data_IF_751371541131
#
_entry.id   IF_751371541131
#
_cell.length_a   1.000
_cell.length_b   1.000
_cell.length_c   1.000
_cell.angle_alpha   90.00
_cell.angle_beta   90.00
_cell.angle_gamma   90.00
#
_symmetry.space_group_name_H-M   'P 1'
#
loop_
_entity.id
_entity.type
_entity.pdbx_description
1 polymer ?
#
# COMPACT_ATOMS: atom_id res chain seq x y z
N UNK A 1 38.00 -12.95 18.95
CA UNK A 1 38.25 -11.94 19.71
C UNK A 1 38.96 -10.32 18.64
N UNK A 2 38.32 -9.22 19.10
CA UNK A 2 38.69 -8.60 18.41
C UNK A 2 40.45 -8.03 17.50
N UNK A 3 40.74 -8.48 16.20
CA UNK A 3 41.84 -8.57 15.85
C UNK A 3 42.89 -7.17 16.48
N UNK A 4 42.05 -5.67 16.21
CA UNK A 4 42.72 -4.83 16.68
C UNK A 4 42.80 -4.44 18.25
N UNK A 5 42.01 -5.76 19.21
CA UNK A 5 42.38 -5.50 20.52
C UNK A 5 43.79 -6.27 21.00
N UNK A 6 43.77 -7.74 19.99
CA UNK A 6 45.05 -8.55 20.05
C UNK A 6 46.30 -7.68 19.33
N UNK A 7 46.00 -7.20 18.62
CA UNK A 7 47.25 -5.52 17.61
C UNK A 7 47.99 -4.31 18.49
N UNK A 8 47.09 -4.76 19.85
CA UNK A 8 47.29 -3.34 20.91
C UNK A 8 46.74 -2.03 20.33
N UNK A 9 45.86 -2.32 19.24
CA UNK A 9 45.13 -1.18 18.58
C UNK A 9 44.21 -0.13 19.30
N UNK A 10 43.55 -0.67 20.09
CA UNK A 10 42.46 -0.81 21.29
C UNK A 10 42.59 -0.88 22.24
N UNK A 11 42.61 -0.33 23.60
CA UNK A 11 43.16 -0.17 25.05
C UNK A 11 42.18 -1.79 25.69
N UNK A 12 42.94 -2.19 26.27
CA UNK A 12 42.07 -3.81 26.64
C UNK A 12 40.99 -3.12 27.71
N UNK A 13 40.52 -1.86 28.25
CA UNK A 13 39.60 -1.34 28.69
C UNK A 13 38.33 -1.65 27.63
N UNK A 14 38.61 -1.27 26.21
CA UNK A 14 37.61 -1.60 25.27
C UNK A 14 36.99 -3.04 25.42
N UNK A 15 37.40 -4.22 25.77
CA UNK A 15 36.88 -5.33 25.79
C UNK A 15 35.22 -5.85 25.95
N UNK A 16 34.82 -4.81 27.29
CA UNK A 16 33.35 -4.97 27.81
C UNK A 16 32.56 -4.27 26.62
N UNK A 17 33.22 -3.08 25.91
CA UNK A 17 32.29 -2.69 24.33
C UNK A 17 32.08 -3.81 23.71
N UNK A 18 33.49 -3.92 23.22
CA UNK A 18 33.14 -4.85 21.83
C UNK A 18 32.32 -6.25 22.61
N UNK A 19 32.41 -6.81 22.94
CA UNK A 19 31.41 -7.68 24.06
C UNK A 19 30.00 -7.21 23.42
N UNK A 20 29.71 -6.30 24.29
CA UNK A 20 28.77 -5.96 23.98
C UNK A 20 27.90 -5.58 22.77
N UNK A 21 28.80 -4.72 21.90
CA UNK A 21 28.46 -4.35 20.72
C UNK A 21 27.96 -5.87 19.57
N UNK A 22 28.88 -6.57 20.00
CA UNK A 22 28.72 -8.04 19.10
C UNK A 22 27.44 -8.81 20.07
N UNK A 23 27.06 -8.73 21.10
CA UNK A 23 26.13 -9.48 21.69
C UNK A 23 25.06 -8.57 21.33
N UNK A 24 24.70 -7.09 20.90
CA UNK A 24 23.66 -6.74 20.70
C UNK A 24 23.40 -7.02 19.08
N UNK A 25 24.46 -7.07 17.84
CA UNK A 25 24.80 -7.36 16.51
C UNK A 25 23.82 -8.70 16.73
N UNK A 26 24.49 -9.69 17.32
CA UNK A 26 23.57 -10.84 17.25
C UNK A 26 21.99 -10.93 17.37
N UNK A 27 21.82 -9.89 18.55
CA UNK A 27 20.40 -10.04 18.96
C UNK A 27 19.77 -9.53 18.00
N UNK A 28 20.49 -8.13 17.42
CA UNK A 28 19.29 -7.76 16.58
C UNK A 28 19.17 -8.68 14.85
N UNK A 29 20.12 -9.37 14.68
CA UNK A 29 20.47 -10.48 13.56
C UNK A 29 19.39 -11.45 13.96
N UNK A 30 19.03 -11.94 15.31
CA UNK A 30 17.65 -12.18 15.41
C UNK A 30 16.73 -12.19 14.97
N UNK A 31 16.59 -11.20 15.57
CA UNK A 31 14.88 -10.17 15.06
C UNK A 31 14.73 -9.65 13.92
N UNK A 32 16.04 -9.56 12.83
CA UNK A 32 15.85 -9.42 11.43
C UNK A 32 15.82 -10.16 10.52
N UNK A 33 16.20 -11.69 10.90
CA UNK A 33 16.13 -12.93 9.86
C UNK A 33 15.44 -12.83 8.94
N UNK A 34 15.93 -13.22 7.86
CA UNK A 34 15.55 -13.71 6.25
C UNK A 34 16.47 -14.68 5.89
N UNK A 35 15.60 -15.71 4.58
CA UNK A 35 15.81 -16.92 4.09
C UNK A 35 17.27 -15.62 3.12
N UNK A 36 18.07 -14.90 3.39
CA UNK A 36 18.91 -15.04 2.46
C UNK A 36 20.37 -15.55 2.28
N UNK A 37 20.78 -16.00 0.83
CA UNK A 37 22.09 -17.05 1.37
C UNK A 37 23.09 -16.37 1.65
N UNK A 38 24.29 -17.35 2.50
CA UNK A 38 25.36 -16.73 2.92
C UNK A 38 25.21 -15.73 3.98
N UNK A 39 24.14 -15.44 4.65
CA UNK A 39 24.33 -14.68 5.67
C UNK A 39 24.63 -14.80 6.82
N UNK A 40 24.99 -14.18 8.01
CA UNK A 40 25.12 -14.73 9.43
C UNK A 40 24.68 -15.37 9.99
N UNK A 41 24.95 -16.72 11.12
CA UNK A 41 24.43 -17.60 11.65
C UNK A 41 23.04 -17.04 12.45
N UNK A 42 23.16 -16.15 12.63
CA UNK A 42 22.15 -15.10 13.91
C UNK A 42 21.18 -14.67 12.94
N UNK A 43 21.48 -14.64 11.35
CA UNK A 43 20.32 -13.82 10.83
C UNK A 43 19.80 -14.88 9.47
N UNK A 44 19.97 -16.05 9.95
CA UNK A 44 19.06 -17.65 9.29
C UNK A 44 17.88 -17.46 10.04
N UNK A 45 16.66 -17.69 9.74
CA UNK A 45 15.52 -17.57 10.01
C UNK A 45 15.01 -18.15 11.14
N UNK A 46 14.28 -17.79 12.58
CA UNK A 46 14.01 -18.54 13.58
C UNK A 46 13.52 -19.74 13.53
N UNK A 47 14.18 -20.37 14.03
CA UNK A 47 14.12 -22.08 14.10
C UNK A 47 14.02 -22.85 15.74
N UNK A 48 14.40 -21.62 16.83
CA UNK A 48 14.61 -22.46 17.97
C UNK A 48 15.75 -23.11 18.25
N UNK A 49 16.46 -22.91 17.25
CA UNK A 49 18.09 -23.39 17.39
C UNK A 49 18.76 -23.77 18.72
N UNK A 50 19.49 -23.84 19.46
CA UNK A 50 20.45 -24.42 20.98
C UNK A 50 20.93 -22.64 20.73
N UNK A 51 22.39 -22.45 19.40
CA UNK A 51 22.39 -21.36 19.79
C UNK A 51 21.23 -19.90 19.60
N UNK A 52 20.43 -20.04 19.14
CA UNK A 52 20.04 -19.01 18.98
C UNK A 52 19.23 -18.28 20.51
N UNK A 53 18.97 -19.98 21.45
CA UNK A 53 18.19 -19.93 22.80
C UNK A 53 19.20 -19.13 23.72
N UNK A 54 20.22 -20.16 23.79
CA UNK A 54 21.67 -19.60 24.57
C UNK A 54 21.69 -18.06 23.99
N UNK A 55 21.78 -17.57 22.87
CA UNK A 55 21.76 -16.08 23.22
C UNK A 55 20.74 -14.97 23.47
N UNK A 56 19.54 -15.50 22.97
CA UNK A 56 18.48 -14.98 23.75
C UNK A 56 18.18 -14.92 25.12
N UNK A 57 18.89 -16.45 25.79
CA UNK A 57 18.84 -16.44 27.55
C UNK A 57 20.35 -15.39 28.13
N UNK A 58 20.94 -15.22 27.49
CA UNK A 58 22.41 -14.53 27.49
C UNK A 58 22.17 -13.19 27.99
N UNK A 59 20.99 -12.69 26.45
CA UNK A 59 20.65 -11.04 26.64
C UNK A 59 19.36 -10.81 27.34
N UNK A 60 18.36 -11.96 27.65
CA UNK A 60 17.71 -11.46 28.99
C UNK A 60 18.61 -11.62 29.73
N UNK A 61 19.03 -12.18 30.61
CA UNK A 61 20.47 -12.15 31.78
C UNK A 61 20.85 -10.77 31.97
N UNK A 62 21.37 -9.88 30.83
CA UNK A 62 21.90 -8.55 30.70
C UNK A 62 21.39 -7.32 30.43
N UNK A 63 20.08 -7.84 29.88
CA UNK A 63 19.21 -6.62 29.85
C UNK A 63 18.13 -6.34 31.62
N UNK A 64 18.10 -7.92 32.39
CA UNK A 64 17.68 -7.83 33.84
C UNK A 64 18.81 -7.24 34.69
N UNK A 65 20.21 -6.95 34.75
CA UNK A 65 20.89 -6.71 35.22
C UNK A 65 21.56 -5.21 34.84
N UNK A 66 21.32 -5.03 33.67
CA UNK A 66 21.53 -3.77 33.00
C UNK A 66 21.50 -2.38 33.91
N UNK A 67 22.44 -1.20 34.26
CA UNK A 67 22.17 -0.47 34.93
C UNK A 67 22.29 1.13 33.60
N UNK A 68 22.07 2.17 33.71
CA UNK A 68 21.74 3.01 32.61
C UNK A 68 22.59 4.17 33.68
N UNK A 69 23.60 4.88 33.39
CA UNK A 69 23.82 5.49 34.42
C UNK A 69 24.42 6.75 33.65
N UNK A 70 23.57 8.04 33.97
CA UNK A 70 23.56 9.74 33.27
C UNK A 70 25.07 9.55 33.33
N UNK A 71 25.04 10.21 32.05
CA UNK A 71 26.93 10.66 31.63
C UNK A 71 27.50 11.69 32.85
N UNK A 72 26.68 12.69 33.07
CA UNK A 72 27.31 13.89 33.55
C UNK A 72 27.37 13.89 35.22
N UNK A 73 26.21 13.45 35.99
CA UNK A 73 25.63 13.32 37.23
C UNK A 73 26.30 11.78 37.77
N UNK A 74 26.35 10.87 36.84
CA UNK A 74 26.09 9.59 37.78
C UNK A 74 25.01 8.71 38.19
N UNK A 75 24.26 9.02 38.32
CA UNK A 75 23.14 8.99 38.93
C UNK A 75 22.45 7.65 37.60
N UNK A 76 22.09 6.83 38.55
CA UNK A 76 21.11 5.95 37.84
C UNK A 76 19.92 6.25 37.13
N UNK A 77 19.29 5.85 35.98
CA UNK A 77 18.23 6.55 35.09
C UNK A 77 17.87 5.21 34.62
N UNK A 78 18.12 3.71 34.82
CA UNK A 78 17.43 2.39 34.70
C UNK A 78 15.98 3.04 34.45
N UNK A 79 15.68 3.02 35.48
CA UNK A 79 13.98 3.33 35.56
C UNK A 79 13.28 4.18 34.66
N UNK A 80 14.04 5.40 34.24
CA UNK A 80 13.52 6.35 33.32
C UNK A 80 13.69 5.89 31.45
N UNK A 81 14.00 4.78 31.28
CA UNK A 81 14.73 4.13 30.43
C UNK A 81 13.63 3.16 29.73
N UNK A 82 13.11 3.25 28.56
CA UNK A 82 11.97 2.26 28.28
C UNK A 82 12.94 0.85 27.67
N UNK A 83 13.54 1.34 26.98
CA UNK A 83 13.93 0.24 25.80
C UNK A 83 14.26 -1.21 26.39
N UNK A 84 14.91 -1.33 27.83
CA UNK A 84 15.40 -2.20 28.59
C UNK A 84 14.10 -3.17 28.66
N UNK A 85 12.62 -2.89 28.94
CA UNK A 85 11.28 -3.59 29.33
C UNK A 85 11.01 -3.92 27.93
N UNK A 86 11.28 -3.02 26.98
CA UNK A 86 11.00 -3.38 25.48
C UNK A 86 11.39 -4.60 25.20
N UNK A 87 13.22 -4.54 25.31
CA UNK A 87 13.56 -5.97 24.81
C UNK A 87 13.73 -7.09 25.29
N UNK A 88 13.20 -7.07 27.06
CA UNK A 88 13.03 -8.25 27.31
C UNK A 88 11.34 -8.84 26.84
N UNK A 89 10.56 -7.81 26.46
CA UNK A 89 9.18 -8.12 25.89
C UNK A 89 9.65 -9.03 24.61
N UNK A 90 10.38 -7.80 23.43
CA UNK A 90 10.96 -8.68 22.54
C UNK A 90 11.02 -9.85 22.35
N UNK A 91 11.91 -10.39 23.42
CA UNK A 91 12.29 -11.78 23.94
C UNK A 91 11.92 -12.46 24.35
N UNK A 92 11.13 -12.20 25.18
CA UNK A 92 9.84 -13.42 25.99
C UNK A 92 8.34 -13.43 24.58
N UNK A 93 8.42 -12.18 24.02
CA UNK A 93 7.15 -12.64 22.43
C UNK A 93 8.03 -13.31 21.74
N UNK A 94 9.07 -13.42 21.25
CA UNK A 94 9.43 -13.88 19.74
C UNK A 94 9.20 -15.59 20.60
N UNK A 95 9.66 -15.69 21.82
CA UNK A 95 9.80 -17.27 22.62
C UNK A 95 8.13 -17.66 22.97
N UNK A 96 7.72 -17.23 22.94
CA UNK A 96 6.07 -17.68 23.21
C UNK A 96 5.50 -17.43 21.48
N UNK A 97 5.77 -16.98 21.03
CA UNK A 97 5.04 -16.52 19.73
C UNK A 97 5.44 -17.91 18.79
N UNK A 98 6.85 -18.18 18.94
CA UNK A 98 7.32 -19.62 18.31
C UNK A 98 6.50 -20.41 19.02
N UNK A 99 6.69 -20.78 20.29
CA UNK A 99 5.43 -21.93 20.93
C UNK A 99 4.20 -22.09 20.30
N UNK A 100 3.59 -20.73 20.41
CA UNK A 100 1.81 -20.48 19.98
C UNK A 100 2.03 -20.85 18.55
N UNK A 101 2.79 -20.60 17.50
CA UNK A 101 2.72 -21.36 16.18
C UNK A 101 2.77 -22.69 16.01
N UNK A 102 3.27 -23.36 16.91
CA UNK A 102 3.16 -24.63 16.94
C UNK A 102 3.65 -25.41 15.87
N UNK A 103 5.05 -25.40 16.09
CA UNK A 103 5.97 -25.85 14.58
C UNK A 103 6.07 -27.56 14.88
N UNK A 104 6.13 -28.19 15.90
CA UNK A 104 5.83 -29.46 16.43
C UNK A 104 5.16 -30.44 15.29
N UNK A 105 4.05 -29.54 14.68
CA UNK A 105 3.46 -30.05 13.59
C UNK A 105 4.68 -29.79 11.87
N UNK A 106 5.40 -29.20 12.16
CA UNK A 106 5.80 -29.37 10.60
C UNK A 106 7.64 -29.09 11.05
N UNK A 107 8.63 -30.11 10.49
CA UNK A 107 10.26 -30.04 11.16
C UNK A 107 10.55 -29.16 10.20
N UNK A 108 10.11 -28.72 9.05
CA UNK A 108 10.69 -27.58 8.18
C UNK A 108 10.35 -26.05 8.51
N UNK A 109 9.45 -25.71 9.66
CA UNK A 109 8.95 -24.73 9.88
C UNK A 109 10.20 -23.49 10.58
N UNK A 110 9.94 -22.33 9.98
CA UNK A 110 10.48 -21.19 10.26
C UNK A 110 9.55 -19.61 10.55
N UNK A 111 10.32 -19.19 10.96
CA UNK A 111 10.17 -17.86 11.25
C UNK A 111 11.02 -16.83 10.82
N UNK A 112 10.69 -15.99 9.78
CA UNK A 112 11.54 -14.71 9.60
C UNK A 112 11.20 -13.91 10.75
N UNK A 113 11.77 -13.27 11.30
CA UNK A 113 11.68 -12.55 12.40
C UNK A 113 11.63 -11.32 11.54
N UNK A 114 12.44 -10.92 10.54
CA UNK A 114 12.72 -9.85 9.74
C UNK A 114 10.80 -9.30 8.82
N UNK A 115 10.23 -10.06 9.01
CA UNK A 115 8.93 -9.45 8.76
C UNK A 115 7.68 -9.43 10.21
N UNK A 116 8.60 -9.42 11.31
CA UNK A 116 8.22 -9.49 12.35
C UNK A 116 8.41 -7.90 13.16
N UNK A 117 8.81 -6.80 11.90
CA UNK A 117 9.12 -5.36 12.75
C UNK A 117 7.94 -4.45 11.76
N UNK A 118 7.96 -3.48 12.01
CA UNK A 118 7.51 -2.02 11.77
C UNK A 118 7.59 -1.75 10.34
N UNK A 119 9.60 -2.18 9.69
CA UNK A 119 10.35 -1.06 8.53
C UNK A 119 9.48 -1.82 7.37
N UNK A 120 8.73 -2.79 7.42
CA UNK A 120 7.55 -2.79 5.97
C UNK A 120 6.51 -1.62 5.99
N UNK A 121 6.13 -1.40 7.14
CA UNK A 121 5.47 0.29 7.37
C UNK A 121 5.74 1.14 7.14
N UNK A 122 7.42 1.47 7.57
CA UNK A 122 7.69 2.68 7.60
C UNK A 122 8.42 2.62 5.80
N UNK A 123 8.86 1.44 5.07
CA UNK A 123 8.96 1.96 3.71
C UNK A 123 7.84 2.09 3.09
N UNK A 124 6.36 1.45 3.33
CA UNK A 124 5.47 2.53 2.65
C UNK A 124 5.25 3.95 3.17
N UNK A 125 5.15 4.29 4.07
CA UNK A 125 5.00 5.86 4.66
C UNK A 125 6.19 6.46 3.66
N UNK A 126 7.46 5.98 2.93
CA UNK A 126 8.51 6.34 2.07
C UNK A 126 8.10 6.66 0.72
N UNK A 127 7.31 5.90 0.22
CA UNK A 127 6.63 5.54 -1.06
C UNK A 127 5.22 6.73 -0.89
N UNK A 128 4.79 6.73 0.43
CA UNK A 128 4.00 7.96 0.45
C UNK A 128 4.20 9.31 -0.03
N UNK A 129 5.11 9.52 1.12
CA UNK A 129 6.35 10.93 0.58
C UNK A 129 6.28 11.20 -1.03
N UNK A 130 7.40 10.31 -1.23
CA UNK A 130 7.42 9.96 -2.95
C UNK A 130 6.82 10.47 -3.72
N UNK A 131 5.71 10.28 -3.45
CA UNK A 131 4.17 10.59 -4.51
C UNK A 131 4.48 11.92 -4.42
N UNK A 132 3.72 12.58 -5.34
CA UNK A 132 3.45 14.51 -5.37
C UNK A 132 4.70 14.80 -5.99
N UNK A 133 6.11 14.60 -6.51
CA UNK A 133 7.39 15.39 -6.41
C UNK A 133 8.18 15.04 -5.06
N UNK A 134 8.37 14.21 -4.57
CA UNK A 134 8.69 13.67 -3.08
C UNK A 134 8.30 14.91 -1.53
N UNK A 135 7.19 15.08 -1.48
CA UNK A 135 6.14 15.66 -0.54
C UNK A 135 6.31 14.74 0.58
N UNK A 136 8.02 15.51 1.33
CA UNK A 136 8.01 15.17 2.77
C UNK A 136 7.04 14.97 4.25
N UNK A 137 6.24 15.84 4.03
CA UNK A 137 5.21 16.59 4.82
C UNK A 137 3.75 16.49 3.62
N UNK A 138 3.30 14.83 3.48
CA UNK A 138 1.57 15.45 2.85
C UNK A 138 0.83 14.99 3.26
N UNK A 139 -0.20 16.47 3.86
CA UNK A 139 -1.63 16.87 4.00
C UNK A 139 -2.38 15.30 3.81
N UNK A 140 -3.14 15.33 4.91
CA UNK A 140 -3.90 14.29 4.95
C UNK A 140 -5.09 14.04 3.20
N UNK A 141 -5.32 14.80 2.28
CA UNK A 141 -5.84 14.33 1.20
C UNK A 141 -4.83 14.38 0.49
N UNK A 142 -3.76 14.50 0.96
CA UNK A 142 -2.36 14.13 -0.18
C UNK A 142 -1.91 12.80 -0.06
N UNK A 143 -1.94 11.90 0.86
CA UNK A 143 -1.99 11.07 1.43
C UNK A 143 -3.15 9.76 1.23
N UNK A 144 -4.44 10.47 1.49
CA UNK A 144 -5.64 9.62 0.77
C UNK A 144 -5.39 9.43 -0.74
N UNK A 145 -4.99 9.90 -1.63
CA UNK A 145 -4.81 10.29 -3.20
C UNK A 145 -3.92 9.31 -3.27
N UNK A 146 -2.68 9.41 -2.66
CA UNK A 146 -1.14 8.73 -2.77
C UNK A 146 -1.41 7.39 -2.49
N UNK A 147 -2.60 7.02 -1.47
CA UNK A 147 -2.68 6.10 -0.76
C UNK A 147 -3.99 4.94 -2.22
N UNK A 148 -4.73 5.47 -1.85
CA UNK A 148 -5.80 4.87 -3.31
C UNK A 148 -5.00 4.73 -4.88
N UNK A 149 -4.20 5.27 -5.06
CA UNK A 149 -3.06 5.57 -6.48
C UNK A 149 -2.59 4.19 -5.90
N UNK A 150 -1.72 3.96 -5.21
CA UNK A 150 -0.49 2.83 -4.51
C UNK A 150 -1.02 1.91 -4.54
N UNK A 151 -2.40 1.96 -3.89
CA UNK A 151 -3.24 0.48 -3.57
C UNK A 151 -3.50 -0.17 -5.04
N UNK A 152 -4.35 0.89 -5.73
CA UNK A 152 -4.65 0.55 -7.09
C UNK A 152 -3.12 -0.21 -8.35
N UNK A 153 -2.78 0.35 -8.12
CA UNK A 153 -1.33 0.00 -8.86
C UNK A 153 -0.81 -1.13 -8.68
N UNK A 154 -0.64 -0.98 -7.08
CA UNK A 154 0.05 -3.07 -6.43
C UNK A 154 -1.32 -3.97 -6.73
N UNK A 155 -2.31 -3.40 -6.56
CA UNK A 155 -3.01 -4.64 -6.55
C UNK A 155 -3.64 -4.88 -7.99
N UNK A 156 -3.14 -4.06 -8.98
CA UNK A 156 -3.23 -4.72 -10.45
C UNK A 156 -2.53 -4.51 -10.88
N UNK A 157 -1.29 -5.00 -10.36
CA UNK A 157 0.46 -5.10 -10.79
C UNK A 157 0.63 -6.73 -11.24
N UNK A 158 0.77 -6.84 -12.64
CA UNK A 158 1.07 -8.04 -12.56
C UNK A 158 2.14 -8.89 -12.20
N UNK A 159 2.27 -10.29 -12.06
CA UNK A 159 3.44 -10.68 -12.01
C UNK A 159 4.47 -11.22 -13.21
N UNK A 160 5.68 -10.48 -12.92
CA UNK A 160 6.35 -10.71 -14.42
C UNK A 160 6.34 -11.96 -15.12
N UNK A 161 6.23 -13.38 -14.49
CA UNK A 161 6.14 -14.49 -14.88
C UNK A 161 4.58 -15.26 -15.25
N UNK A 162 3.67 -14.39 -14.51
CA UNK A 162 2.33 -15.20 -14.84
C UNK A 162 1.94 -14.67 -16.32
N UNK A 163 1.25 -16.31 -17.12
CA UNK A 163 0.86 -15.85 -18.39
C UNK A 163 -1.19 -15.80 -18.30
N UNK A 164 -1.32 -16.85 -17.41
CA UNK A 164 -2.80 -16.59 -17.03
C UNK A 164 -3.03 -15.73 -15.17
N UNK A 165 -3.86 -14.56 -14.88
CA UNK A 165 -4.21 -14.20 -13.79
C UNK A 165 -4.26 -15.63 -13.06
N UNK A 166 -4.23 -16.09 -12.23
CA UNK A 166 -4.70 -16.88 -11.19
C UNK A 166 -5.87 -15.95 -10.39
N UNK A 167 -7.06 -15.77 -10.38
CA UNK A 167 -8.19 -15.01 -10.03
C UNK A 167 -8.29 -14.17 -8.79
N UNK A 168 -7.22 -13.68 -8.23
CA UNK A 168 -7.07 -13.11 -6.73
C UNK A 168 -8.62 -12.52 -6.04
N UNK A 169 -9.40 -12.58 -6.64
CA UNK A 169 -10.95 -12.14 -6.26
C UNK A 169 -10.86 -12.87 -5.23
N UNK A 170 -10.46 -14.35 -5.24
CA UNK A 170 -10.63 -15.35 -4.05
C UNK A 170 -10.96 -14.27 -2.87
N UNK A 171 -9.41 -13.32 -2.34
CA UNK A 171 -9.41 -12.94 -1.58
C UNK A 171 -10.64 -11.98 -0.95
N UNK A 172 -11.23 -10.98 -2.12
CA UNK A 172 -12.55 -10.43 -2.09
C UNK A 172 -13.76 -11.16 -1.65
N UNK A 173 -14.03 -12.62 -1.99
CA UNK A 173 -14.97 -13.91 -1.91
C UNK A 173 -14.46 -13.98 -0.66
N UNK A 174 -13.37 -14.42 0.22
CA UNK A 174 -12.86 -15.31 1.20
C UNK A 174 -13.11 -14.26 2.43
N UNK A 175 -13.46 -12.60 2.06
CA UNK A 175 -14.20 -11.75 3.63
C UNK A 175 -15.52 -12.07 4.01
N UNK A 176 -16.22 -13.29 3.26
CA UNK A 176 -17.16 -13.60 3.79
C UNK A 176 -17.15 -14.74 4.43
N UNK A 177 -16.13 -15.28 4.33
CA UNK A 177 -15.62 -16.74 4.97
C UNK A 177 -15.15 -16.38 6.76
N UNK A 178 -14.30 -15.32 6.89
CA UNK A 178 -13.82 -14.95 7.80
C UNK A 178 -14.57 -14.71 9.60
N UNK A 179 -16.21 -14.09 8.98
CA UNK A 179 -17.59 -14.97 9.63
C UNK A 179 -17.68 -16.03 10.84
N UNK A 180 -16.52 -16.84 10.27
CA UNK A 180 -16.81 -18.19 10.92
C UNK A 180 -15.61 -18.61 12.20
N UNK A 181 -14.86 -17.12 11.48
CA UNK A 181 -13.74 -17.22 13.19
C UNK A 181 -14.21 -16.61 14.59
N UNK A 182 -13.74 -16.93 15.47
CA UNK A 182 -13.63 -17.39 17.35
C UNK A 182 -14.10 -15.92 17.27
N UNK A 183 -15.66 -15.53 18.13
CA UNK A 183 -15.66 -14.15 18.74
C UNK A 183 -14.52 -13.50 19.36
N UNK A 184 -13.73 -13.57 19.50
CA UNK A 184 -12.54 -12.99 20.14
C UNK A 184 -11.70 -12.28 18.66
N UNK A 185 -11.68 -12.50 17.94
CA UNK A 185 -11.30 -12.20 16.48
C UNK A 185 -12.37 -11.43 15.28
N UNK A 186 -13.67 -11.34 15.59
CA UNK A 186 -14.83 -10.60 15.45
C UNK A 186 -14.12 -9.01 16.21
N UNK A 187 -14.15 -9.11 17.20
CA UNK A 187 -14.37 -7.81 17.85
C UNK A 187 -12.81 -7.36 17.82
N UNK A 188 -11.96 -7.84 16.54
CA UNK A 188 -10.80 -7.27 16.47
C UNK A 188 -10.90 -6.38 15.26
N UNK A 189 -11.55 -7.31 14.31
CA UNK A 189 -12.09 -6.98 12.54
C UNK A 189 -12.88 -6.17 13.07
N UNK A 190 -13.95 -6.10 13.99
CA UNK A 190 -15.33 -5.59 13.76
C UNK A 190 -14.98 -4.55 14.68
N UNK A 191 -14.58 -3.63 15.77
CA UNK A 191 -14.07 -2.92 16.61
C UNK A 191 -15.47 -2.08 16.36
N UNK A 192 -16.68 -2.84 17.92
CA UNK A 192 -17.64 -2.44 17.95
C UNK A 192 -17.58 -0.41 18.04
N UNK A 193 -18.42 0.37 17.39
CA UNK A 193 -18.35 1.49 16.83
C UNK A 193 -18.70 2.07 18.08
N UNK A 194 -17.43 2.28 19.19
CA UNK A 194 -17.48 3.04 19.89
C UNK A 194 -17.20 4.24 19.35
N UNK A 195 -18.46 5.56 19.49
CA UNK A 195 -18.23 6.23 19.28
C UNK A 195 -17.25 6.95 18.83
N UNK A 196 -17.30 7.36 17.55
CA UNK A 196 -15.81 7.91 16.74
C UNK A 196 -15.84 9.15 17.68
N UNK A 197 -14.68 9.51 18.36
CA UNK A 197 -14.61 10.71 19.10
C UNK A 197 -14.52 11.65 18.15
N UNK A 198 -14.09 11.60 16.78
CA UNK A 198 -14.70 12.68 15.71
C UNK A 198 -16.04 12.85 15.59
N UNK A 199 -16.83 13.80 15.96
CA UNK A 199 -18.10 14.04 15.31
C UNK A 199 -17.53 15.28 14.41
N UNK A 200 -17.26 14.56 12.73
CA UNK A 200 -17.54 14.78 11.88
C UNK A 200 -18.90 15.80 11.30
N UNK A 201 -19.15 17.22 11.42
CA UNK A 201 -20.27 17.50 11.28
C UNK A 201 -20.00 18.15 10.03
N UNK A 202 -20.27 17.56 8.55
CA UNK A 202 -19.71 18.28 7.31
C UNK A 202 -20.07 19.62 7.78
N UNK A 203 -19.18 20.47 7.45
CA UNK A 203 -18.68 22.09 6.81
C UNK A 203 -19.60 22.29 5.86
N UNK A 204 -20.74 23.14 5.89
CA UNK A 204 -21.59 23.46 4.85
C UNK A 204 -21.25 24.71 4.46
N UNK A 205 -20.20 24.31 3.73
CA UNK A 205 -19.57 25.97 2.92
C UNK A 205 -20.50 26.39 1.91
N UNK A 206 -20.81 27.61 2.16
CA UNK A 206 -21.62 28.70 1.25
C UNK A 206 -21.01 28.69 0.15
N UNK A 207 -21.59 28.69 -1.08
CA UNK A 207 -21.56 29.27 -1.90
C UNK A 207 -19.95 29.99 -2.60
N UNK A 208 -18.78 29.62 -3.95
CA UNK A 208 -18.72 28.93 -4.78
C UNK A 208 -18.33 27.83 -5.28
N UNK A 209 -18.60 26.75 -5.13
CA UNK A 209 -17.41 25.84 -5.23
C UNK A 209 -17.25 25.31 -6.34
N UNK A 210 -16.18 25.56 -6.73
CA UNK A 210 -15.18 25.10 -8.24
C UNK A 210 -15.62 23.48 -8.32
N UNK A 211 -15.70 22.52 -7.43
CA UNK A 211 -16.09 20.98 -7.79
C UNK A 211 -17.44 21.20 -7.77
N UNK A 212 -18.29 22.44 -8.48
CA UNK A 212 -19.08 22.44 -9.25
C UNK A 212 -18.71 22.62 -10.89
N UNK A 213 -17.26 22.92 -10.89
CA UNK A 213 -16.99 22.61 -12.31
C UNK A 213 -16.30 21.60 -12.50
N UNK A 214 -17.48 20.36 -12.99
CA UNK A 214 -17.20 19.15 -12.88
C UNK A 214 -16.18 19.10 -14.41
N UNK A 215 -15.08 19.96 -14.62
CA UNK A 215 -14.18 20.54 -15.60
C UNK A 215 -12.88 18.70 -16.10
N UNK A 216 -12.58 18.32 -14.49
CA UNK A 216 -11.67 17.12 -14.52
C UNK A 216 -12.49 15.72 -15.19
N UNK A 217 -13.59 15.64 -14.42
CA UNK A 217 -14.41 14.39 -15.23
C UNK A 217 -14.48 14.67 -16.77
N UNK A 218 -15.52 15.99 -16.81
CA UNK A 218 -16.04 16.13 -18.11
C UNK A 218 -14.85 16.26 -19.03
N UNK A 219 -13.37 16.81 -18.60
CA UNK A 219 -11.90 16.28 -19.66
C UNK A 219 -11.92 14.83 -19.88
N UNK A 220 -11.78 14.20 -19.03
CA UNK A 220 -11.49 12.93 -18.91
C UNK A 220 -12.71 11.96 -19.71
N UNK A 221 -14.11 12.29 -19.60
CA UNK A 221 -15.29 11.67 -20.28
C UNK A 221 -14.90 12.19 -21.86
N UNK A 222 -14.77 13.48 -22.35
CA UNK A 222 -14.25 13.78 -23.61
C UNK A 222 -13.57 12.93 -24.22
N UNK A 223 -12.17 13.06 -23.63
CA UNK A 223 -10.86 12.02 -24.24
C UNK A 223 -11.57 10.62 -24.16
N UNK A 224 -12.17 10.52 -22.97
CA UNK A 224 -13.14 8.89 -23.76
C UNK A 224 -13.91 8.64 -24.91
N UNK A 225 -14.98 9.55 -25.15
CA UNK A 225 -15.91 9.74 -26.21
C UNK A 225 -15.34 9.94 -27.32
N UNK A 226 -13.56 10.72 -27.48
CA UNK A 226 -12.75 10.42 -29.04
C UNK A 226 -11.96 9.30 -28.80
N UNK A 227 -11.54 8.24 -27.88
CA UNK A 227 -11.16 7.27 -28.16
C UNK A 227 -12.20 6.07 -28.90
N UNK A 228 -13.62 6.01 -28.09
CA UNK A 228 -14.55 5.40 -28.49
C UNK A 228 -14.98 6.10 -30.13
N UNK A 229 -15.16 7.21 -30.47
CA UNK A 229 -15.40 7.83 -31.88
C UNK A 229 -14.00 6.94 -32.66
N UNK A 230 -12.92 7.30 -32.37
CA UNK A 230 -11.96 6.07 -32.77
C UNK A 230 -12.29 4.94 -33.49
N UNK A 231 -12.78 4.28 -32.48
CA UNK A 231 -13.19 2.85 -32.51
C UNK A 231 -14.59 2.68 -33.20
N UNK A 232 -15.95 3.66 -33.53
CA UNK A 232 -16.45 4.09 -34.51
C UNK A 232 -16.17 3.89 -35.93
N UNK A 233 -14.89 4.53 -35.61
CA UNK A 233 -14.52 5.04 -37.21
C UNK A 233 -13.34 3.64 -38.20
N UNK A 234 -13.06 2.91 -36.70
CA UNK A 234 -12.84 1.67 -37.49
C UNK A 234 -13.15 0.56 -38.05
N UNK A 235 -14.73 0.89 -38.10
CA UNK A 235 -16.00 0.15 -38.87
C UNK A 235 -16.41 0.99 -39.58
N UNK A 236 -16.82 2.46 -39.78
CA UNK A 236 -17.45 2.93 -39.86
C UNK A 236 -16.88 4.11 -41.07
N UNK A 237 -16.32 3.83 -41.98
CA UNK A 237 -15.28 4.76 -42.57
C UNK A 237 -15.82 5.44 -43.49
N UNK A 238 -16.99 5.85 -43.56
CA UNK A 238 -18.03 6.81 -44.69
C UNK A 238 -17.48 8.38 -44.47
N UNK A 239 -17.70 9.30 -45.17
CA UNK A 239 -16.95 10.47 -45.41
C UNK A 239 -17.89 11.58 -44.07
N UNK A 240 -19.32 11.13 -43.89
CA UNK A 240 -20.26 11.67 -42.81
C UNK A 240 -19.90 11.07 -41.84
N UNK A 241 -19.15 9.68 -41.45
CA UNK A 241 -19.06 9.52 -40.15
C UNK A 241 -17.48 10.26 -39.89
N UNK A 242 -16.66 10.36 -40.55
CA UNK A 242 -15.27 10.96 -40.87
C UNK A 242 -15.27 12.70 -40.62
N UNK A 243 -16.71 13.46 -41.10
CA UNK A 243 -16.82 14.57 -40.93
C UNK A 243 -17.42 15.06 -39.23
N UNK A 244 -18.73 13.84 -38.87
CA UNK A 244 -18.84 14.14 -37.49
C UNK A 244 -18.17 14.03 -36.73
N UNK A 245 -17.22 12.80 -36.55
CA UNK A 245 -16.07 12.76 -35.35
C UNK A 245 -14.51 13.89 -35.36
N UNK A 246 -14.80 14.88 -36.63
CA UNK A 246 -13.60 15.67 -36.39
C UNK A 246 -14.46 17.29 -36.36
N UNK A 247 -15.90 17.37 -36.41
CA UNK A 247 -16.62 18.44 -35.86
C UNK A 247 -16.42 19.65 -34.87
N UNK A 248 -15.94 19.38 -34.01
CA UNK A 248 -15.10 20.25 -33.48
C UNK A 248 -14.11 20.68 -33.32
N UNK A 249 -14.19 22.33 -33.96
CA UNK A 249 -12.35 23.36 -34.24
C UNK A 249 -12.60 24.13 -32.96
N UNK A 250 -13.09 24.31 -31.81
CA UNK A 250 -13.35 25.32 -31.09
C UNK A 250 -12.48 24.79 -29.79
N UNK A 251 -11.86 25.34 -28.98
CA UNK A 251 -10.97 24.83 -28.05
C UNK A 251 -11.75 25.75 -26.44
N UNK A 252 -12.74 24.35 -25.81
CA UNK A 252 -13.29 24.99 -24.56
C UNK A 252 -12.79 24.15 -23.44
N UNK A 253 -13.54 24.00 -22.42
CA UNK A 253 -12.45 23.95 -21.10
C UNK A 253 -12.58 22.59 -20.89
N UNK A 254 -13.42 21.48 -21.26
CA UNK A 254 -13.92 20.29 -21.30
C UNK A 254 -12.63 19.74 -22.55
N UNK A 255 -12.12 20.32 -23.11
CA UNK A 255 -11.31 19.84 -24.33
C UNK A 255 -9.69 20.43 -23.99
N UNK A 256 -9.26 20.71 -22.80
CA UNK A 256 -8.03 20.77 -22.41
C UNK A 256 -7.20 20.08 -22.04
N UNK A 257 -7.84 19.10 -21.22
CA UNK A 257 -6.74 17.48 -21.41
C UNK A 257 -6.77 16.93 -22.93
N UNK A 258 -7.51 16.43 -23.67
CA UNK A 258 -7.53 16.19 -25.19
C UNK A 258 -6.22 17.40 -25.83
N UNK A 259 -6.50 18.68 -25.60
CA UNK A 259 -5.19 19.33 -26.23
C UNK A 259 -4.25 19.30 -25.65
N UNK A 260 -3.87 19.12 -23.95
CA UNK A 260 -2.33 19.05 -23.45
C UNK A 260 -1.77 17.82 -24.11
N UNK A 261 -2.63 17.03 -24.03
CA UNK A 261 -2.29 15.44 -25.01
C UNK A 261 -1.55 15.54 -26.45
N UNK A 262 -2.46 16.34 -27.39
CA UNK A 262 -1.90 16.57 -28.54
C UNK A 262 -0.80 17.27 -28.61
N UNK A 263 -0.59 18.50 -27.78
CA UNK A 263 0.46 19.53 -28.09
C UNK A 263 2.32 18.45 -27.99
N UNK A 264 1.80 17.32 -27.62
CA UNK A 264 3.10 16.48 -27.30
C UNK A 264 3.65 16.25 -29.01
N UNK A 265 2.79 16.36 -29.83
CA UNK A 265 3.27 15.32 -31.15
C UNK A 265 2.54 15.91 -32.29
N UNK A 266 2.16 17.13 -32.54
CA UNK A 266 1.60 17.53 -34.13
C UNK A 266 1.45 18.80 -34.01
N UNK A 267 0.94 19.46 -35.17
CA UNK A 267 0.49 21.31 -35.73
C UNK A 267 -1.17 21.24 -35.37
N UNK A 268 -1.64 20.02 -35.49
CA UNK A 268 -3.32 20.38 -34.98
C UNK A 268 -3.93 20.75 -33.81
N UNK A 269 -4.61 21.56 -33.34
CA UNK A 269 -5.41 21.87 -32.12
C UNK A 269 -5.47 20.70 -31.26
N UNK A 270 -5.75 19.08 -31.87
CA UNK A 270 -5.83 18.33 -31.37
C UNK A 270 -5.01 17.18 -31.38
N UNK A 271 -4.47 17.33 -32.41
CA UNK A 271 -3.09 15.98 -33.15
C UNK A 271 -3.85 15.16 -33.91
N UNK A 272 -3.79 14.12 -33.69
CA UNK A 272 -4.54 12.39 -33.48
C UNK A 272 -5.45 12.06 -32.81
N UNK A 273 -5.60 13.20 -31.90
CA UNK A 273 -6.80 12.91 -31.12
C UNK A 273 -8.66 13.54 -31.51
N UNK A 274 -9.70 12.83 -31.37
CA UNK A 274 -11.12 13.11 -31.54
C UNK A 274 -11.45 13.53 -30.45
N UNK A 275 -12.45 14.86 -31.46
CA UNK A 275 -13.17 15.57 -30.10
C UNK A 275 -14.62 15.59 -30.77
N UNK A 276 -15.67 14.15 -30.75
CA UNK A 276 -16.91 14.13 -30.86
C UNK A 276 -17.37 15.58 -30.53
N UNK A 277 -18.87 15.37 -31.79
CA UNK A 277 -20.03 15.78 -31.39
C UNK A 277 -20.43 16.22 -29.97
N UNK A 278 -20.98 16.83 -29.76
CA UNK A 278 -21.53 17.27 -28.26
C UNK A 278 -22.88 16.24 -28.00
N UNK A 279 -23.52 15.67 -29.45
CA UNK A 279 -24.67 14.69 -29.02
C UNK A 279 -23.79 12.96 -28.91
N UNK A 280 -22.66 13.11 -29.43
CA UNK A 280 -22.05 11.75 -29.12
C UNK A 280 -21.74 11.51 -27.43
N UNK A 281 -21.18 12.80 -27.36
CA UNK A 281 -20.90 13.18 -25.83
C UNK A 281 -21.65 12.98 -24.70
N UNK A 282 -22.97 13.38 -25.01
CA UNK A 282 -24.49 13.56 -24.37
C UNK A 282 -24.74 11.80 -24.44
N UNK A 283 -24.61 11.01 -25.23
CA UNK A 283 -24.84 10.11 -25.57
C UNK A 283 -24.14 9.08 -24.68
N UNK A 284 -22.99 8.88 -24.56
CA UNK A 284 -22.00 8.35 -23.59
C UNK A 284 -22.61 8.86 -22.21
N UNK A 285 -22.65 9.92 -22.02
CA UNK A 285 -23.12 10.37 -20.96
C UNK A 285 -23.87 9.53 -19.86
N UNK A 286 -25.14 9.14 -21.16
CA UNK A 286 -26.13 8.90 -20.87
C UNK A 286 -25.98 7.19 -20.08
N UNK A 287 -25.47 6.89 -21.09
CA UNK A 287 -24.39 5.32 -20.91
C UNK A 287 -23.96 5.16 -19.08
N UNK A 288 -22.56 5.84 -19.58
CA UNK A 288 -22.05 5.98 -18.22
C UNK A 288 -23.41 6.78 -16.77
N UNK A 289 -24.14 7.23 -16.75
CA UNK A 289 -24.89 7.55 -15.82
C UNK A 289 -26.16 6.66 -15.40
N UNK A 290 -26.18 5.78 -16.60
CA UNK A 290 -26.93 4.30 -16.51
C UNK A 290 -26.26 3.45 -15.76
N UNK A 291 -24.85 3.45 -15.62
CA UNK A 291 -23.79 2.30 -15.24
C UNK A 291 -23.62 2.87 -14.37
N UNK A 292 -23.47 4.04 -13.86
CA UNK A 292 -23.02 4.75 -12.59
C UNK A 292 -24.25 4.20 -11.23
N UNK A 293 -25.31 3.96 -11.51
CA UNK A 293 -26.55 4.09 -11.10
C UNK A 293 -26.80 2.39 -10.94
N UNK A 294 -26.27 1.43 -11.91
CA UNK A 294 -27.25 -0.19 -11.65
C UNK A 294 -25.94 -0.48 -11.17
N UNK A 295 -24.66 -0.36 -11.34
CA UNK A 295 -23.68 -0.94 -11.20
C UNK A 295 -23.84 -1.86 -9.83
N UNK A 296 -23.69 -0.78 -8.52
CA UNK A 296 -23.79 -1.30 -7.44
C UNK A 296 -24.55 -2.61 -7.21
N UNK A 297 -25.79 -2.10 -8.14
CA UNK A 297 -26.80 -3.45 -7.35
C UNK A 297 -26.60 -4.62 -8.31
N UNK A 298 -26.37 -4.95 -9.46
CA UNK A 298 -26.24 -5.61 -10.64
C UNK A 298 -24.46 -6.32 -10.15
N UNK A 299 -23.65 -5.82 -10.04
CA UNK A 299 -22.11 -6.43 -10.10
C UNK A 299 -22.15 -7.48 -9.21
N UNK A 300 -23.12 -7.81 -8.20
CA UNK A 300 -23.38 -8.74 -6.84
C UNK A 300 -24.33 -9.96 -7.90
N UNK A 301 -24.31 -9.81 -8.62
CA UNK A 301 -25.28 -10.64 -9.35
C UNK A 301 -24.78 -11.21 -10.34
N UNK A 302 -25.44 -12.91 -11.19
CA UNK A 302 -24.96 -13.59 -12.30
C UNK A 302 -25.23 -13.09 -13.81
N UNK A 303 -24.29 -13.02 -14.46
CA UNK A 303 -24.50 -12.28 -15.67
C UNK A 303 -24.78 -11.13 -16.02
N UNK A 304 -23.90 -10.31 -14.90
CA UNK A 304 -23.72 -8.73 -15.00
C UNK A 304 -23.60 -8.25 -16.38
N UNK A 305 -22.26 -8.50 -17.39
CA UNK A 305 -22.71 -8.03 -19.17
C UNK A 305 -24.44 -7.99 -19.84
N UNK A 306 -24.39 -8.64 -19.48
CA UNK A 306 -26.06 -8.83 -20.47
C UNK A 306 -27.03 -8.57 -19.78
N UNK A 307 -26.72 -8.44 -18.09
CA UNK A 307 -27.81 -7.45 -17.60
C UNK A 307 -27.34 -5.88 -17.60
N UNK A 308 -26.23 -5.06 -18.06
CA UNK A 308 -25.79 -4.04 -17.97
C UNK A 308 -26.13 -3.81 -19.73
N UNK A 309 -26.08 -4.71 -20.11
CA UNK A 309 -26.37 -4.15 -21.45
C UNK A 309 -27.40 -4.01 -21.80
N UNK A 310 -28.57 -4.96 -21.37
CA UNK A 310 -30.01 -4.58 -21.33
C UNK A 310 -30.89 -3.55 -21.06
N UNK A 311 -29.88 -2.55 -19.68
CA UNK A 311 -30.67 -1.68 -19.48
C UNK A 311 -29.75 -0.15 -20.53
N UNK A 312 -28.80 -0.54 -21.16
CA UNK A 312 -28.06 0.37 -21.89
C UNK A 312 -28.82 0.29 -23.41
N UNK A 313 -29.99 -0.81 -23.54
CA UNK A 313 -30.53 -0.83 -24.79
C UNK A 313 -31.67 -0.09 -24.96
N UNK A 314 -32.06 0.40 -23.44
CA UNK A 314 -33.20 1.90 -23.44
C UNK A 314 -32.87 3.27 -23.25
N UNK A 315 -31.54 3.22 -23.91
CA UNK A 315 -30.91 4.47 -23.85
C UNK A 315 -31.43 5.22 -25.18
N UNK A 316 -31.83 4.54 -25.90
CA UNK A 316 -32.52 5.16 -27.44
C UNK A 316 -33.62 5.84 -26.93
#
# INVERSE_FOLDING_TARGET
MSVALNQGILPTTSKCTINFINFMDRLFDIFNSSNTPNSKIYNNPFKNEKHQIDHLTIMEEMFKNMKVIHKFNGSDVTKRVNFINGWLISISGLKMLWNSLNPEQNNEYTLRTGRINQDCLENLFGTFRQQHGNNSNPTPIQFVWAFKKIFCLEYFKQSPSANCIEDIDKVLCKVKELNNVSPSFQEILNPKQTNNPFKFTPITIGTVDYRKLNIPETNALTYICGYLMRKCLDKHVCQDCINYANFQQKLEPSFLLSFFKSTANDNSLYGKLLVPHDDFYNYIFKLESKFIQNFPIIAIKDNVGTKLRDISKHAF
#
